data_IF_492581195941
#
_entry.id   IF_492581195941
#
_cell.length_a   1.000
_cell.length_b   1.000
_cell.length_c   1.000
_cell.angle_alpha   90.00
_cell.angle_beta   90.00
_cell.angle_gamma   90.00
#
_symmetry.space_group_name_H-M   'P 1'
#
loop_
_entity.id
_entity.type
_entity.pdbx_description
1 polymer ?
#
# COMPACT_ATOMS: atom_id res chain seq x y z
N UNK A 1 11.51 -7.37 -5.19
CA UNK A 1 9.20 -6.88 -5.75
C UNK A 1 9.56 -5.52 -5.48
N UNK A 2 9.42 -4.53 -4.80
CA UNK A 2 9.01 -3.16 -4.35
C UNK A 2 10.00 -2.55 -5.53
N UNK A 3 11.30 -2.84 -5.16
CA UNK A 3 12.65 -2.18 -6.12
C UNK A 3 12.42 -2.18 -7.60
N UNK A 4 11.49 -3.00 -8.13
CA UNK A 4 11.49 -2.94 -9.44
C UNK A 4 10.28 -2.19 -10.17
N UNK A 5 9.35 -2.20 -9.09
CA UNK A 5 8.07 -1.73 -8.96
C UNK A 5 7.72 0.22 -8.89
N UNK A 6 8.95 0.85 -8.15
CA UNK A 6 9.21 1.85 -7.96
C UNK A 6 10.08 2.38 -8.99
N UNK A 7 11.58 1.77 -9.57
CA UNK A 7 11.91 2.14 -10.57
C UNK A 7 10.78 2.31 -11.95
N UNK A 8 10.14 0.96 -12.18
CA UNK A 8 9.18 1.17 -13.21
C UNK A 8 8.72 2.92 -12.93
N UNK A 9 7.91 3.02 -12.20
CA UNK A 9 7.09 4.37 -11.29
C UNK A 9 7.77 5.59 -11.66
N UNK A 10 9.03 5.16 -11.68
CA UNK A 10 9.73 6.63 -11.63
C UNK A 10 10.42 7.06 -13.34
N UNK A 11 10.42 5.32 -14.20
CA UNK A 11 10.73 5.77 -15.33
C UNK A 11 9.69 6.11 -16.37
N UNK A 12 8.19 5.71 -15.60
CA UNK A 12 6.88 6.15 -16.26
C UNK A 12 6.38 7.61 -15.62
N UNK A 13 7.19 7.90 -14.93
CA UNK A 13 7.12 9.78 -14.34
C UNK A 13 7.82 10.57 -15.18
N UNK A 14 8.79 9.86 -15.39
CA UNK A 14 10.03 11.17 -16.03
C UNK A 14 9.75 11.17 -17.61
N UNK A 15 9.43 9.69 -18.32
CA UNK A 15 8.75 10.21 -19.77
C UNK A 15 7.40 10.89 -19.93
N UNK A 16 7.22 11.42 -19.16
CA UNK A 16 5.72 12.78 -19.48
C UNK A 16 6.24 14.38 -19.42
N UNK A 17 7.74 13.97 -19.34
CA UNK A 17 8.53 15.70 -19.22
C UNK A 17 8.59 15.86 -20.97
N UNK A 18 8.09 16.82 -21.34
CA UNK A 18 8.14 17.22 -23.00
C UNK A 18 9.12 18.10 -23.66
N UNK A 19 10.00 18.35 -22.89
CA UNK A 19 11.17 19.25 -23.00
C UNK A 19 12.79 18.76 -22.43
N UNK A 20 13.23 17.92 -22.86
CA UNK A 20 14.86 17.69 -22.39
C UNK A 20 15.30 16.62 -23.41
N UNK A 21 15.67 16.62 -24.48
CA UNK A 21 16.65 16.47 -25.30
C UNK A 21 18.28 15.37 -24.35
N UNK A 22 18.01 14.63 -23.75
CA UNK A 22 18.88 13.80 -22.82
C UNK A 22 19.86 13.05 -23.78
N UNK A 23 20.95 13.77 -23.99
CA UNK A 23 22.16 13.04 -25.02
C UNK A 23 21.94 11.16 -24.59
N UNK A 24 22.46 10.04 -25.37
CA UNK A 24 22.09 8.99 -25.07
C UNK A 24 22.52 8.74 -23.82
N UNK A 25 21.94 7.65 -23.65
CA UNK A 25 22.55 7.20 -21.75
C UNK A 25 24.10 6.56 -21.90
N UNK A 26 24.46 6.35 -22.96
CA UNK A 26 26.05 5.95 -23.42
C UNK A 26 27.05 7.28 -23.42
N UNK A 27 26.48 8.35 -23.12
CA UNK A 27 27.62 9.62 -23.57
C UNK A 27 27.81 9.89 -22.02
N UNK A 28 26.59 9.41 -21.10
CA UNK A 28 26.66 9.94 -19.63
C UNK A 28 27.83 8.86 -18.68
N UNK A 29 27.80 7.44 -19.60
CA UNK A 29 28.51 6.46 -18.81
C UNK A 29 30.09 6.67 -19.25
N UNK A 30 30.74 6.89 -20.78
CA UNK A 30 31.72 7.30 -20.75
C UNK A 30 32.67 8.62 -19.76
N UNK A 31 31.78 9.78 -19.47
CA UNK A 31 32.50 10.80 -18.54
C UNK A 31 32.44 9.72 -17.11
N UNK A 32 31.69 9.10 -16.45
CA UNK A 32 31.52 9.22 -15.24
C UNK A 32 32.62 8.32 -14.83
N UNK A 33 33.10 9.30 -13.65
CA UNK A 33 34.52 8.56 -12.94
C UNK A 33 33.70 7.39 -11.96
N UNK A 34 34.60 6.53 -11.83
CA UNK A 34 34.30 4.96 -11.04
C UNK A 34 33.90 5.62 -9.76
N UNK A 35 34.21 6.18 -8.46
CA UNK A 35 33.33 6.99 -7.85
C UNK A 35 31.31 6.79 -7.72
N UNK A 36 31.45 7.60 -8.46
CA UNK A 36 29.76 7.67 -8.82
C UNK A 36 29.47 6.21 -9.58
N UNK A 37 29.95 5.22 -9.95
CA UNK A 37 29.36 4.10 -9.85
C UNK A 37 29.51 3.24 -9.36
N UNK A 38 30.26 3.53 -8.16
CA UNK A 38 29.80 2.48 -6.90
C UNK A 38 29.09 3.27 -5.73
N UNK A 39 29.03 4.56 -6.03
CA UNK A 39 27.87 5.20 -5.39
C UNK A 39 26.59 5.24 -5.48
N UNK A 40 26.24 4.88 -7.19
CA UNK A 40 25.05 4.53 -7.56
C UNK A 40 24.51 2.99 -7.10
N UNK A 41 25.88 1.87 -7.48
CA UNK A 41 25.27 0.78 -6.91
C UNK A 41 25.50 0.81 -5.45
N UNK A 42 26.07 1.25 -4.95
CA UNK A 42 25.55 1.01 -3.11
C UNK A 42 24.62 1.99 -2.97
N UNK A 43 24.05 2.68 -3.15
CA UNK A 43 22.47 3.63 -3.22
C UNK A 43 21.51 2.42 -4.14
N UNK A 44 22.08 1.64 -5.02
CA UNK A 44 20.82 0.74 -5.00
C UNK A 44 20.52 -0.56 -4.51
N UNK A 45 21.48 -0.72 -4.41
CA UNK A 45 22.09 -2.30 -3.30
C UNK A 45 21.37 -1.54 -1.87
N UNK A 46 20.92 -0.74 -0.93
CA UNK A 46 21.06 0.15 -0.05
C UNK A 46 19.08 0.35 -0.33
N UNK A 47 18.46 1.24 -1.00
CA UNK A 47 17.05 0.89 -1.41
C UNK A 47 16.02 -0.59 -1.58
N UNK A 48 17.20 -1.26 -2.12
CA UNK A 48 16.56 -2.89 -2.57
C UNK A 48 16.47 -3.49 -1.19
N UNK A 49 16.81 -3.06 0.17
CA UNK A 49 16.78 -3.59 1.29
C UNK A 49 15.87 -3.33 2.16
N UNK A 50 15.07 -1.99 1.77
CA UNK A 50 13.83 -1.42 2.15
C UNK A 50 12.64 -2.04 2.27
N UNK A 51 11.83 -2.66 3.04
CA UNK A 51 10.72 -3.56 3.14
C UNK A 51 9.81 -2.69 3.79
N UNK A 52 9.43 -1.39 3.11
CA UNK A 52 8.48 -0.48 3.85
C UNK A 52 7.20 -0.92 3.89
N UNK A 53 6.68 -1.56 3.30
CA UNK A 53 4.95 -1.85 3.32
C UNK A 53 4.27 -3.26 3.62
N UNK A 54 4.23 -3.64 5.06
CA UNK A 54 3.85 -4.80 4.66
C UNK A 54 2.49 -4.98 4.21
N UNK A 55 2.15 -5.89 3.32
CA UNK A 55 0.46 -5.50 2.52
C UNK A 55 -0.43 -6.00 3.62
N UNK A 56 -0.76 -5.59 4.26
CA UNK A 56 -1.65 -6.31 5.67
C UNK A 56 -3.04 -5.99 4.73
N UNK A 57 -3.61 -6.68 3.90
CA UNK A 57 -5.35 -6.95 3.10
C UNK A 57 -6.08 -6.90 4.42
N UNK A 58 -5.97 -6.93 4.99
CA UNK A 58 -7.24 -6.86 6.41
C UNK A 58 -8.32 -5.77 6.53
N UNK A 59 -9.63 -6.29 6.32
CA UNK A 59 -10.49 -5.26 6.97
C UNK A 59 -10.95 -4.80 8.14
N UNK A 60 -10.20 -5.92 9.27
CA UNK A 60 -10.56 -5.98 10.47
C UNK A 60 -9.23 -5.05 11.25
N UNK A 61 -9.56 -4.50 12.23
CA UNK A 61 -8.49 -3.97 13.37
C UNK A 61 -9.35 -3.63 14.68
N UNK A 62 -8.52 -4.39 15.36
CA UNK A 62 -8.11 -4.02 16.94
C UNK A 62 -7.58 -3.03 17.60
N UNK A 63 -8.83 -2.09 18.42
CA UNK A 63 -8.24 -1.14 19.08
C UNK A 63 -8.17 -1.03 20.49
N UNK A 64 -7.31 -0.94 20.93
CA UNK A 64 -6.91 -1.03 22.35
C UNK A 64 -6.21 0.53 22.92
N UNK A 65 -6.23 0.58 24.46
CA UNK A 65 -5.75 1.78 25.05
C UNK A 65 -6.74 2.98 25.34
N UNK A 66 -6.18 3.64 25.71
CA UNK A 66 -7.09 5.40 25.94
C UNK A 66 -8.21 5.17 26.86
N UNK A 67 -8.00 4.47 28.03
CA UNK A 67 -8.74 4.54 29.11
C UNK A 67 -10.18 3.05 28.58
N UNK A 68 -9.62 2.37 27.36
CA UNK A 68 -11.08 1.07 26.95
C UNK A 68 -10.08 0.18 27.74
N UNK A 69 -11.71 -0.43 28.73
CA UNK A 69 -11.07 -1.50 29.76
C UNK A 69 -11.24 -2.80 28.85
N UNK A 70 -11.44 -2.95 27.66
CA UNK A 70 -11.83 -3.94 26.49
C UNK A 70 -11.42 -3.60 24.94
N UNK A 71 -10.68 -4.75 24.27
CA UNK A 71 -10.44 -4.10 23.01
C UNK A 71 -12.18 -3.64 22.43
N UNK A 72 -11.85 -2.83 21.44
CA UNK A 72 -12.83 -2.23 20.56
C UNK A 72 -12.23 -2.94 18.86
N UNK A 73 -13.31 -3.42 17.69
CA UNK A 73 -12.97 -3.58 16.46
C UNK A 73 -13.56 -2.35 15.42
N UNK A 74 -12.99 -2.36 14.72
CA UNK A 74 -13.03 -1.43 13.55
C UNK A 74 -12.90 -2.92 12.18
N UNK A 75 -14.25 -2.81 11.42
CA UNK A 75 -14.25 -3.30 10.61
C UNK A 75 -14.27 -2.01 9.21
N UNK A 76 -13.38 -2.87 8.60
CA UNK A 76 -13.22 -1.32 7.22
C UNK A 76 -14.23 -1.36 6.47
N UNK A 77 -14.52 -0.36 5.20
CA UNK A 77 -15.68 -0.28 4.35
C UNK A 77 -15.77 -1.52 3.41
N UNK A 78 -16.86 -1.79 3.09
CA UNK A 78 -17.37 -2.87 1.66
C UNK A 78 -17.86 -2.31 1.18
N UNK A 79 -18.08 -2.68 0.05
CA UNK A 79 -19.32 -3.06 -1.33
C UNK A 79 -20.22 -3.94 -1.05
N UNK A 80 -21.58 -3.59 -1.38
CA UNK A 80 -22.35 -4.29 -1.21
C UNK A 80 -22.22 -5.72 -2.01
N UNK A 81 -21.65 -5.12 -3.16
CA UNK A 81 -21.23 -6.41 -4.47
C UNK A 81 -19.82 -7.24 -4.04
N UNK A 82 -19.62 -6.66 -2.92
CA UNK A 82 -18.03 -7.83 -2.69
C UNK A 82 -18.51 -9.23 -2.40
N UNK A 83 -18.19 -10.37 -3.27
CA UNK A 83 -19.05 -11.52 -2.75
C UNK A 83 -18.01 -11.82 -1.48
N UNK A 84 -16.89 -10.88 -0.40
CA UNK A 84 -16.72 -11.29 0.44
C UNK A 84 -17.41 -11.06 1.73
N UNK A 85 -18.65 -10.80 1.32
CA UNK A 85 -19.53 -10.02 2.71
C UNK A 85 -20.37 -11.12 3.12
N UNK A 86 -20.45 -11.86 2.18
CA UNK A 86 -21.58 -13.34 2.25
C UNK A 86 -20.65 -14.09 3.21
N UNK A 87 -19.37 -14.05 3.23
CA UNK A 87 -19.05 -14.71 4.48
C UNK A 87 -17.48 -14.52 4.87
N UNK A 88 -17.92 -13.94 5.96
CA UNK A 88 -16.60 -13.25 6.69
C UNK A 88 -15.89 -14.20 7.35
N UNK A 89 -14.34 -14.28 7.62
CA UNK A 89 -13.65 -14.44 8.15
C UNK A 89 -13.98 -14.98 9.78
N UNK A 90 -13.33 -16.43 10.27
CA UNK A 90 -13.31 -16.68 11.95
C UNK A 90 -12.75 -15.06 12.99
N UNK A 91 -12.07 -14.67 12.19
CA UNK A 91 -11.50 -13.22 13.24
C UNK A 91 -12.63 -12.23 13.06
N UNK A 92 -13.48 -12.51 12.17
CA UNK A 92 -14.36 -11.14 12.82
C UNK A 92 -15.33 -12.05 13.15
N UNK A 93 -15.97 -13.19 13.07
CA UNK A 93 -16.64 -13.79 14.25
C UNK A 93 -16.64 -13.56 16.11
N UNK A 94 -15.24 -13.86 15.48
CA UNK A 94 -14.68 -14.48 17.06
C UNK A 94 -14.68 -12.37 17.84
N UNK A 95 -14.30 -11.36 16.99
CA UNK A 95 -14.39 -9.75 17.11
C UNK A 95 -16.11 -9.76 17.53
N UNK A 96 -17.00 -10.18 16.78
CA UNK A 96 -18.32 -9.69 16.80
C UNK A 96 -18.71 -10.10 18.65
N UNK A 97 -18.22 -11.59 18.50
CA UNK A 97 -18.90 -12.21 20.05
C UNK A 97 -17.96 -11.52 21.33
N UNK A 98 -16.83 -10.98 20.99
CA UNK A 98 -16.23 -9.99 21.78
C UNK A 98 -16.39 -8.70 22.52
N UNK A 99 -17.58 -8.21 21.52
CA UNK A 99 -18.30 -6.70 21.44
C UNK A 99 -19.28 -7.31 21.56
N UNK A 100 -20.12 -6.05 23.11
CA UNK A 100 -21.14 -5.66 23.62
C UNK A 100 -22.06 -4.90 22.57
N UNK A 101 -21.52 -4.55 21.26
CA UNK A 101 -22.64 -3.42 20.76
C UNK A 101 -21.87 -3.50 19.17
N UNK A 102 -22.89 -2.88 18.07
CA UNK A 102 -22.03 -2.42 16.85
C UNK A 102 -22.52 -1.19 16.35
N UNK A 103 -21.82 -0.47 16.04
CA UNK A 103 -22.23 0.79 15.00
C UNK A 103 -21.95 0.42 13.72
N UNK A 104 -23.12 1.09 12.51
CA UNK A 104 -22.12 0.56 11.09
C UNK A 104 -23.11 2.16 10.63
N UNK A 105 -22.27 2.64 9.68
CA UNK A 105 -22.45 3.38 8.54
C UNK A 105 -22.54 3.14 7.15
N UNK A 106 -24.17 3.43 6.65
CA UNK A 106 -24.45 2.39 5.63
C UNK A 106 -24.89 3.51 4.53
N UNK A 107 -23.73 3.89 2.97
CA UNK A 107 -24.55 4.21 2.09
C UNK A 107 -25.75 4.41 1.28
N UNK A 108 -26.71 5.09 1.49
CA UNK A 108 -27.95 4.38 0.50
C UNK A 108 -27.51 4.77 -1.16
N UNK A 109 -26.94 5.51 -1.32
CA UNK A 109 -27.22 5.81 -2.70
C UNK A 109 -26.25 4.54 -3.25
N UNK A 110 -25.49 3.89 -3.12
CA UNK A 110 -24.92 2.39 -3.57
C UNK A 110 -25.88 1.38 -3.36
N UNK A 111 -26.94 1.46 -2.84
CA UNK A 111 -28.07 0.01 -2.67
C UNK A 111 -28.96 0.85 -3.58
N UNK A 112 -29.43 2.18 -4.39
CA UNK A 112 -29.95 2.48 -5.58
C UNK A 112 -29.60 2.16 -6.95
N UNK A 113 -28.51 1.53 -6.87
CA UNK A 113 -27.91 0.86 -8.45
C UNK A 113 -28.33 0.01 -8.85
N UNK A 114 -28.87 -1.25 -8.10
CA UNK A 114 -29.57 -2.20 -8.72
C UNK A 114 -31.10 -2.27 -9.15
#
# INVERSE_FOLDING_TARGET
>A
MICLEALAALILRLQKLPYIIFPPFSFYIRFMSPRYFLALAALLFFTCSLSAQEKNNTLLWRVTGKGLDKPSYLFGTFHLNDNRLFQFGDSVYAAMDRTEGLAVEVDLNEMAAY
#
